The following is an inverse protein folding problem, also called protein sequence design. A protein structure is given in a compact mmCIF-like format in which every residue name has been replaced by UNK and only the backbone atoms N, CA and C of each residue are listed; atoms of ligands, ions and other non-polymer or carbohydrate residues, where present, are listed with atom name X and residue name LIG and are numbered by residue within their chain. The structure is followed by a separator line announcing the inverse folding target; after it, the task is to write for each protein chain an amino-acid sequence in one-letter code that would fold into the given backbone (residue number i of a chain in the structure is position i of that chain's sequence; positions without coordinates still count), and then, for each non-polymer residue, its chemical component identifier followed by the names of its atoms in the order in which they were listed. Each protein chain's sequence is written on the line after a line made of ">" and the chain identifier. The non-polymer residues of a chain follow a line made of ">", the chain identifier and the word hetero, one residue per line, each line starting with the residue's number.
data_IF_112085816741
#
_entry.id   IF_112085816741
#
_cell.length_a   1.000
_cell.length_b   1.000
_cell.length_c   1.000
_cell.angle_alpha   90.00
_cell.angle_beta   90.00
_cell.angle_gamma   90.00
#
_symmetry.space_group_name_H-M   'P 1'
#
loop_
_entity.id
_entity.type
_entity.pdbx_description
1 polymer ?
#
# COMPACT_ATOMS: atom_id res chain seq x y z
N UNK A 1 29.59 41.91 -38.51
CA UNK A 1 28.59 41.44 -38.51
C UNK A 1 26.92 42.33 -39.43
N UNK A 2 26.97 42.36 -40.36
CA UNK A 2 26.09 43.70 -40.57
C UNK A 2 24.79 43.10 -40.28
N UNK A 3 24.04 44.10 -40.15
CA UNK A 3 21.90 43.99 -39.88
C UNK A 3 21.91 42.76 -40.69
N UNK A 4 21.83 42.68 -42.16
CA UNK A 4 21.19 41.61 -43.33
C UNK A 4 21.85 40.32 -42.82
N UNK A 5 23.52 40.42 -42.19
CA UNK A 5 23.56 39.12 -41.60
C UNK A 5 22.73 38.38 -40.71
N UNK A 6 22.62 39.34 -39.62
CA UNK A 6 21.73 38.95 -37.98
C UNK A 6 20.35 38.53 -38.52
N UNK A 7 19.77 39.17 -39.63
CA UNK A 7 18.59 38.88 -39.70
C UNK A 7 18.46 37.54 -40.55
N UNK A 8 18.93 37.36 -41.76
CA UNK A 8 19.40 35.92 -42.61
C UNK A 8 19.53 34.82 -41.19
N UNK A 9 20.59 35.28 -40.26
CA UNK A 9 20.45 34.09 -39.03
C UNK A 9 18.88 34.03 -38.18
N UNK A 10 18.78 34.86 -38.19
CA UNK A 10 17.47 34.78 -37.44
C UNK A 10 16.06 34.10 -37.91
N UNK A 11 15.91 34.25 -39.30
CA UNK A 11 15.12 33.76 -40.38
C UNK A 11 15.42 32.52 -40.67
N UNK A 12 16.82 31.85 -40.80
CA UNK A 12 16.97 30.47 -40.75
C UNK A 12 16.98 29.24 -39.40
N UNK A 13 17.41 30.36 -38.19
CA UNK A 13 16.77 29.95 -36.99
C UNK A 13 15.34 29.57 -37.00
N UNK A 14 14.83 30.08 -37.49
CA UNK A 14 13.01 30.20 -37.43
C UNK A 14 12.45 29.42 -38.32
N UNK A 15 13.45 29.01 -39.49
CA UNK A 15 13.05 27.88 -40.47
C UNK A 15 13.25 26.49 -39.91
N UNK A 16 14.74 26.23 -38.95
CA UNK A 16 14.55 25.08 -38.52
C UNK A 16 14.16 24.76 -37.26
N UNK A 17 13.89 25.76 -36.67
CA UNK A 17 13.10 25.50 -35.31
C UNK A 17 11.45 24.91 -36.05
N UNK A 18 10.91 25.49 -36.99
CA UNK A 18 9.59 25.46 -37.42
C UNK A 18 9.84 23.73 -37.86
N UNK A 19 10.94 23.43 -38.91
CA UNK A 19 11.03 21.92 -39.56
C UNK A 19 11.19 21.05 -37.72
N UNK A 20 12.18 21.51 -37.27
CA UNK A 20 11.98 20.05 -36.14
C UNK A 20 10.73 20.34 -35.27
N UNK A 21 9.88 21.38 -35.14
CA UNK A 21 8.61 21.20 -34.65
C UNK A 21 8.05 20.16 -35.35
N UNK A 22 7.86 20.67 -36.52
CA UNK A 22 7.05 19.50 -37.85
C UNK A 22 7.87 18.46 -37.47
N UNK A 23 8.80 17.99 -38.08
CA UNK A 23 8.94 16.92 -38.00
C UNK A 23 8.72 15.92 -36.25
N UNK A 24 8.84 16.59 -35.24
CA UNK A 24 8.53 16.13 -33.91
C UNK A 24 6.82 15.42 -33.90
N UNK A 25 6.08 16.59 -34.17
CA UNK A 25 4.00 16.76 -34.39
C UNK A 25 4.36 14.89 -35.37
N UNK A 26 5.17 14.55 -36.37
CA UNK A 26 4.87 13.76 -37.10
C UNK A 26 5.32 12.44 -36.47
N UNK A 27 6.45 12.42 -35.45
CA UNK A 27 7.28 10.90 -34.45
C UNK A 27 5.76 10.73 -33.44
N UNK A 28 5.31 11.73 -33.17
CA UNK A 28 3.87 11.78 -32.04
C UNK A 28 2.65 11.16 -32.54
N UNK A 29 2.27 10.88 -33.61
CA UNK A 29 1.32 10.55 -34.45
C UNK A 29 0.72 9.19 -34.28
N UNK A 30 1.15 8.43 -33.49
CA UNK A 30 1.07 7.07 -32.81
C UNK A 30 1.73 7.47 -31.57
N UNK A 31 0.86 6.83 -30.49
CA UNK A 31 1.00 6.05 -28.87
C UNK A 31 1.07 4.29 -28.83
N UNK A 32 1.58 3.61 -28.60
CA UNK A 32 1.56 2.16 -27.56
C UNK A 32 1.56 2.25 -26.80
N UNK A 33 0.66 1.59 -26.27
CA UNK A 33 0.55 1.51 -24.95
C UNK A 33 -0.03 0.07 -24.70
N UNK A 34 0.91 -0.64 -23.25
CA UNK A 34 1.14 -2.24 -22.24
C UNK A 34 -0.99 -2.24 -22.77
N UNK A 35 -1.52 -3.63 -22.76
CA UNK A 35 -2.77 -3.93 -22.18
C UNK A 35 -2.87 -5.40 -21.58
N UNK A 36 -3.78 -5.52 -20.78
CA UNK A 36 -4.03 -6.41 -20.35
C UNK A 36 -5.02 -7.29 -21.16
N UNK A 37 -4.60 -8.38 -21.58
CA UNK A 37 -6.02 -9.01 -22.63
C UNK A 37 -5.59 -10.60 -22.44
N UNK A 38 -6.87 -11.16 -21.78
CA UNK A 38 -6.73 -12.60 -21.94
C UNK A 38 -5.69 -13.49 -20.98
N UNK A 39 -5.40 -12.67 -19.88
CA UNK A 39 -4.06 -12.56 -18.81
C UNK A 39 -2.97 -13.13 -19.43
N UNK A 40 -2.48 -12.56 -21.03
CA UNK A 40 -1.21 -12.13 -20.94
C UNK A 40 -1.09 -10.29 -21.68
N UNK A 41 0.45 -10.41 -21.72
CA UNK A 41 0.64 -8.66 -22.17
C UNK A 41 0.37 -8.31 -23.82
N UNK A 42 -0.48 -7.54 -23.99
CA UNK A 42 -0.55 -6.59 -25.44
C UNK A 42 -0.05 -5.74 -25.70
N UNK A 43 0.34 -5.14 -26.56
CA UNK A 43 0.65 -3.54 -27.17
C UNK A 43 -0.65 -3.16 -28.04
N UNK A 44 -0.93 -1.93 -27.29
CA UNK A 44 -2.37 -1.59 -28.38
C UNK A 44 -1.87 -0.24 -28.97
N UNK A 45 -1.56 0.09 -30.54
CA UNK A 45 -1.56 0.56 -31.22
C UNK A 45 -2.88 2.07 -30.86
N UNK A 46 -2.41 3.14 -30.71
CA UNK A 46 -3.67 4.35 -30.96
C UNK A 46 -2.83 5.35 -31.77
N UNK A 47 -3.56 5.87 -32.69
CA UNK A 47 -3.29 6.60 -33.73
C UNK A 47 -3.65 7.98 -33.69
N UNK A 48 -3.66 9.16 -34.39
CA UNK A 48 -4.49 9.96 -34.58
C UNK A 48 -5.31 9.88 -35.74
N UNK A 49 -6.97 10.03 -35.51
CA UNK A 49 -7.85 9.50 -36.68
C UNK A 49 -8.09 10.56 -37.23
N UNK A 50 -9.50 10.44 -38.09
CA UNK A 50 -9.63 11.46 -38.78
C UNK A 50 -9.69 12.87 -38.27
N UNK A 51 -10.35 13.04 -37.22
CA UNK A 51 -10.28 14.08 -36.23
C UNK A 51 -9.11 14.72 -35.52
N UNK A 52 -8.89 16.29 -36.51
CA UNK A 52 -7.84 16.41 -35.79
C UNK A 52 -7.32 17.08 -34.38
N UNK A 53 -6.24 16.60 -33.95
CA UNK A 53 -5.83 17.16 -32.68
C UNK A 53 -6.15 18.88 -32.26
N UNK A 54 -6.79 19.22 -31.57
CA UNK A 54 -6.66 20.74 -31.23
C UNK A 54 -5.23 21.63 -31.11
N UNK A 55 -5.00 20.57 -29.67
CA UNK A 55 -3.44 20.85 -29.38
C UNK A 55 -2.70 21.31 -30.56
N UNK A 56 -1.58 21.96 -30.13
CA UNK A 56 -0.54 22.68 -30.93
C UNK A 56 1.27 21.88 -30.62
N UNK A 57 0.91 22.07 -29.23
CA UNK A 57 2.28 20.98 -28.47
C UNK A 57 2.39 19.62 -28.55
N UNK A 58 3.57 19.30 -28.72
CA UNK A 58 3.87 17.64 -28.79
C UNK A 58 3.11 16.70 -27.58
N UNK A 59 3.35 17.56 -26.25
CA UNK A 59 2.53 16.43 -25.20
C UNK A 59 0.89 17.09 -24.78
N UNK A 60 0.68 17.92 -25.15
CA UNK A 60 -0.58 18.55 -25.18
C UNK A 60 -1.59 17.54 -26.16
N UNK A 61 -0.75 17.28 -27.63
CA UNK A 61 -1.20 16.57 -28.64
C UNK A 61 -1.81 14.84 -28.16
N UNK A 62 -0.37 14.15 -27.52
CA UNK A 62 -0.49 12.73 -27.06
C UNK A 62 -1.60 12.99 -25.78
N UNK A 63 -1.60 14.00 -24.68
CA UNK A 63 -2.92 14.10 -23.85
C UNK A 63 -4.15 14.15 -24.15
N UNK A 64 -3.89 15.28 -25.20
CA UNK A 64 -5.53 15.18 -26.00
C UNK A 64 -6.24 14.00 -26.27
N UNK A 65 -5.02 13.35 -27.20
CA UNK A 65 -5.38 12.11 -27.59
C UNK A 65 -5.84 10.67 -27.21
N UNK A 66 -4.93 10.84 -25.13
CA UNK A 66 -5.33 9.66 -24.56
C UNK A 66 -6.07 9.72 -23.25
N UNK A 67 -6.78 11.24 -23.22
CA UNK A 67 -7.66 11.65 -22.67
C UNK A 67 -8.67 12.10 -22.76
N UNK A 68 -9.03 13.02 -23.98
CA UNK A 68 -10.59 13.18 -24.41
C UNK A 68 -10.54 12.36 -25.85
N UNK A 69 -9.50 11.59 -26.44
CA UNK A 69 -10.34 10.90 -28.05
C UNK A 69 -10.65 9.54 -27.78
N UNK A 70 -9.47 9.26 -27.37
CA UNK A 70 -9.66 7.36 -26.78
C UNK A 70 -10.27 7.13 -25.27
N UNK A 71 -10.26 7.86 -24.16
CA UNK A 71 -10.58 7.91 -22.85
C UNK A 71 -9.66 6.71 -22.36
N UNK A 72 -8.07 6.68 -22.76
CA UNK A 72 -6.93 5.53 -22.07
C UNK A 72 -6.54 5.68 -20.75
N UNK A 73 -6.78 7.40 -20.60
CA UNK A 73 -6.16 7.89 -19.64
C UNK A 73 -7.22 8.82 -18.67
N UNK A 74 -7.52 8.07 -17.98
CA UNK A 74 -8.57 9.01 -16.60
C UNK A 74 -7.83 10.10 -16.05
N UNK A 75 -8.62 11.36 -15.87
CA UNK A 75 -8.50 12.56 -15.24
C UNK A 75 -9.53 12.34 -13.99
N UNK A 76 -10.29 11.54 -13.77
CA UNK A 76 -11.37 11.30 -12.78
C UNK A 76 -11.69 10.02 -12.24
N UNK A 77 -11.99 9.46 -11.12
CA UNK A 77 -12.19 7.98 -10.67
C UNK A 77 -13.25 8.56 -9.92
N UNK A 78 -14.20 7.50 -9.77
CA UNK A 78 -15.16 7.65 -8.32
C UNK A 78 -15.14 6.66 -7.20
N UNK A 79 -15.34 7.18 -5.80
CA UNK A 79 -15.20 6.28 -5.00
C UNK A 79 -15.67 4.81 -4.76
N UNK A 80 -16.85 4.63 -5.36
CA UNK A 80 -17.18 3.33 -5.56
C UNK A 80 -16.34 2.08 -6.69
N UNK A 81 -15.57 2.95 -7.81
CA UNK A 81 -14.44 2.18 -8.52
C UNK A 81 -13.74 1.89 -8.07
N UNK A 82 -13.30 2.76 -6.90
CA UNK A 82 -12.43 2.53 -6.19
C UNK A 82 -12.54 1.30 -5.19
N UNK A 83 -13.46 1.51 -4.82
CA UNK A 83 -13.91 0.27 -3.60
C UNK A 83 -14.04 -1.24 -4.43
N UNK A 84 -14.72 -0.91 -5.78
CA UNK A 84 -14.64 -1.95 -6.25
C UNK A 84 -13.58 -3.01 -7.08
N UNK A 85 -12.66 -2.25 -7.53
CA UNK A 85 -11.19 -2.50 -7.97
C UNK A 85 -10.12 -3.09 -7.19
N UNK A 86 -10.36 -2.45 -5.81
CA UNK A 86 -9.16 -2.82 -4.24
C UNK A 86 -9.87 -3.41 -3.94
N UNK A 87 -11.23 -4.19 -4.19
CA UNK A 87 -12.09 -5.46 -3.56
C UNK A 87 -11.79 -4.73 -1.81
N UNK A 88 -12.19 -3.94 -1.69
CA UNK A 88 -12.16 -3.06 -0.08
C UNK A 88 -13.46 -3.50 0.37
N UNK A 89 -12.97 -4.15 1.65
CA UNK A 89 -14.53 -4.63 2.07
C UNK A 89 -15.15 -6.64 1.83
N UNK A 90 -14.49 -7.14 0.72
CA UNK A 90 -14.36 -8.15 0.08
C UNK A 90 -13.23 -9.43 0.74
N UNK A 91 -13.70 -10.66 1.14
CA UNK A 91 -12.86 -11.33 1.87
C UNK A 91 -11.98 -11.25 2.55
N UNK A 92 -12.71 -10.30 3.94
CA UNK A 92 -11.99 -9.62 4.77
C UNK A 92 -10.75 -8.71 4.48
N UNK A 93 -10.97 -7.68 3.74
CA UNK A 93 -10.07 -6.75 3.44
C UNK A 93 -11.18 -5.68 3.92
N UNK A 94 -11.07 -4.95 5.02
CA UNK A 94 -11.47 -4.01 5.99
C UNK A 94 -10.83 -2.84 5.79
N UNK A 95 -9.38 -2.86 5.16
CA UNK A 95 -8.65 -1.51 5.04
C UNK A 95 -7.61 -1.43 4.24
N UNK A 96 -7.12 -0.67 3.98
CA UNK A 96 -5.65 -0.50 3.28
C UNK A 96 -4.93 0.92 2.97
N UNK A 97 -3.62 0.38 3.32
CA UNK A 97 -2.73 1.74 3.24
C UNK A 97 -3.29 2.55 1.77
N UNK A 98 -2.87 3.73 1.72
CA UNK A 98 -3.19 4.78 0.72
C UNK A 98 -2.39 4.81 0.17
N UNK A 99 -0.65 4.40 0.26
CA UNK A 99 0.07 4.01 -0.43
C UNK A 99 -0.36 2.68 -1.24
N UNK A 100 -0.84 1.96 -0.73
CA UNK A 100 -1.10 0.50 -1.22
C UNK A 100 -1.69 0.97 -2.40
N UNK A 101 -3.05 1.91 -1.91
CA UNK A 101 -4.26 1.64 -3.36
C UNK A 101 -3.55 2.41 -4.00
N UNK A 102 -2.27 3.67 -3.87
CA UNK A 102 -1.39 4.44 -5.40
C UNK A 102 -0.48 3.22 -6.14
N UNK A 103 -0.08 2.23 -5.33
CA UNK A 103 0.67 1.27 -5.79
C UNK A 103 -0.22 0.09 -6.71
N UNK A 104 -1.07 -0.05 -6.37
CA UNK A 104 -2.21 -0.69 -6.85
C UNK A 104 -2.66 -0.65 -8.41
N UNK A 105 -3.21 1.28 -8.69
CA UNK A 105 -3.53 2.06 -9.51
C UNK A 105 -2.21 1.76 -10.01
N UNK A 106 -1.36 2.68 -9.82
CA UNK A 106 0.10 2.66 -11.09
C UNK A 106 0.85 1.64 -11.71
N UNK A 107 0.71 0.48 -10.91
CA UNK A 107 1.25 -0.81 -10.55
C UNK A 107 0.95 -2.03 -11.86
N UNK A 108 -0.33 -1.63 -11.84
CA UNK A 108 -1.08 -2.99 -12.12
C UNK A 108 -2.08 -2.49 -13.78
N UNK A 109 -1.59 -2.94 -14.48
CA UNK A 109 -2.26 -2.72 -16.00
C UNK A 109 -3.46 -2.89 -16.24
N UNK A 110 -4.24 -3.59 -15.44
CA UNK A 110 -5.76 -4.22 -15.72
C UNK A 110 -6.49 -2.70 -14.64
N UNK A 111 -5.81 -1.90 -14.38
CA UNK A 111 -6.66 -0.81 -13.04
C UNK A 111 -6.67 0.03 -14.59
N UNK A 112 -7.62 1.32 -14.62
CA UNK A 112 -7.52 2.74 -15.13
C UNK A 112 -6.45 3.63 -14.94
N UNK A 113 -5.63 3.05 -15.91
CA UNK A 113 -4.37 4.52 -16.12
C UNK A 113 -4.89 5.65 -15.71
N UNK A 114 -4.46 6.03 -14.61
CA UNK A 114 -5.16 7.67 -14.11
C UNK A 114 -3.62 8.40 -14.08
N UNK A 115 -3.82 10.17 -15.16
CA UNK A 115 -3.09 10.89 -15.41
C UNK A 115 -2.13 11.13 -14.02
N UNK A 116 -2.23 11.29 -12.69
CA UNK A 116 -2.05 11.66 -11.55
C UNK A 116 -2.71 11.19 -10.17
N UNK A 117 -1.60 10.99 -9.73
CA UNK A 117 -1.62 10.55 -7.77
C UNK A 117 -3.16 11.82 -7.53
N UNK A 118 -3.35 12.64 -7.81
CA UNK A 118 -4.06 13.67 -7.46
C UNK A 118 -5.85 13.20 -8.23
N UNK A 119 -5.83 12.79 -8.63
CA UNK A 119 -7.04 12.00 -9.33
C UNK A 119 -7.45 11.27 -8.33
N UNK A 120 -6.97 9.90 -7.57
CA UNK A 120 -6.88 9.55 -6.31
C UNK A 120 -7.06 9.84 -5.12
N UNK A 121 -6.59 11.02 -4.81
CA UNK A 121 -7.00 12.17 -3.56
C UNK A 121 -8.51 12.68 -3.57
N UNK A 122 -8.56 13.30 -4.59
CA UNK A 122 -9.80 13.61 -5.05
C UNK A 122 -10.83 12.51 -4.99
N UNK A 123 -10.82 11.43 -5.64
CA UNK A 123 -11.41 10.07 -5.25
C UNK A 123 -11.87 10.04 -3.99
N UNK A 124 -10.51 10.02 -2.85
CA UNK A 124 -10.53 9.52 -1.88
C UNK A 124 -11.42 10.75 -0.74
N UNK A 125 -10.92 12.25 -1.01
CA UNK A 125 -11.83 13.33 -0.11
C UNK A 125 -13.28 12.79 -0.43
N UNK A 126 -13.95 13.15 -2.10
CA UNK A 126 -15.39 12.61 -1.75
C UNK A 126 -15.94 11.82 -1.11
N UNK A 127 -15.38 10.47 -1.26
CA UNK A 127 -15.57 8.82 -0.88
C UNK A 127 -15.33 9.34 0.58
N UNK A 128 -14.52 9.84 0.98
CA UNK A 128 -14.64 10.38 2.61
C UNK A 128 -16.54 11.22 3.21
N UNK A 129 -16.40 12.09 2.37
CA UNK A 129 -17.69 13.21 2.47
C UNK A 129 -18.91 12.55 1.85
N UNK A 130 -18.75 10.84 1.19
CA UNK A 130 -19.76 10.67 0.74
C UNK A 130 -20.33 8.86 1.62
N UNK A 131 -19.10 9.19 2.70
CA UNK A 131 -19.54 8.08 3.31
C UNK A 131 -19.04 6.53 3.09
N UNK A 132 -18.53 6.41 1.71
CA UNK A 132 -17.91 5.37 0.87
C UNK A 132 -16.44 4.58 1.92
N UNK A 133 -15.85 5.39 2.53
CA UNK A 133 -14.98 5.35 3.36
C UNK A 133 -14.46 6.27 4.16
N UNK A 134 -13.74 5.49 5.48
CA UNK A 134 -13.40 6.11 6.58
C UNK A 134 -11.78 6.76 6.06
N UNK A 135 -11.56 7.80 6.42
CA UNK A 135 -9.70 7.99 6.36
C UNK A 135 -9.41 8.32 7.77
N UNK A 136 -8.42 7.73 7.78
CA UNK A 136 -7.47 7.68 9.01
C UNK A 136 -6.00 7.98 8.43
N UNK A 137 -5.52 9.48 9.60
CA UNK A 137 -4.07 9.59 9.03
C UNK A 137 -3.24 9.76 10.40
N UNK A 138 -2.24 8.42 10.07
CA UNK A 138 -0.93 8.42 10.93
C UNK A 138 -0.71 6.75 11.11
N UNK A 139 -0.55 6.26 12.10
CA UNK A 139 0.02 5.30 12.15
C UNK A 139 -1.00 4.40 12.23
N UNK A 140 -0.71 3.19 10.68
CA UNK A 140 -2.04 1.98 10.86
C UNK A 140 -2.49 1.20 12.07
N UNK A 141 -3.87 1.76 11.77
CA UNK A 141 -4.52 1.04 13.13
C UNK A 141 -4.82 -0.25 13.41
N UNK A 142 -4.74 -0.95 14.81
CA UNK A 142 -5.02 -2.10 15.46
C UNK A 142 -6.05 -2.77 15.00
N UNK A 143 -5.85 -4.40 14.37
CA UNK A 143 -7.36 -4.68 14.03
C UNK A 143 -7.30 -5.35 15.55
N UNK A 144 -8.69 -5.22 15.88
CA UNK A 144 -9.42 -6.07 17.14
C UNK A 144 -10.10 -7.16 16.93
N UNK A 145 -10.38 -8.03 17.88
CA UNK A 145 -10.98 -9.55 17.48
C UNK A 145 -11.95 -9.75 16.56
N UNK A 146 -12.73 -8.55 16.28
CA UNK A 146 -13.72 -8.80 15.57
C UNK A 146 -13.66 -7.90 14.18
N UNK A 147 -12.19 -8.53 13.80
CA UNK A 147 -12.02 -7.65 12.61
C UNK A 147 -11.60 -6.38 11.94
N UNK A 148 -12.44 -5.44 12.92
CA UNK A 148 -12.92 -4.38 13.18
C UNK A 148 -11.72 -3.28 13.70
N UNK A 149 -11.26 -2.40 12.96
CA UNK A 149 -10.06 -1.33 13.88
C UNK A 149 -10.23 -0.27 14.54
N UNK A 150 -9.77 -0.68 15.30
CA UNK A 150 -9.69 0.08 17.01
C UNK A 150 -9.05 1.40 16.60
N UNK A 151 -10.31 2.77 16.25
CA UNK A 151 -9.62 3.90 16.18
C UNK A 151 -9.95 4.74 16.76
N UNK A 152 -9.31 5.61 17.41
CA UNK A 152 -9.76 7.23 18.27
C UNK A 152 -10.66 7.60 17.00
N UNK A 153 -11.92 7.53 17.85
CA UNK A 153 -13.19 8.58 16.51
C UNK A 153 -12.70 9.94 16.12
N UNK A 154 -12.19 10.79 17.09
CA UNK A 154 -11.83 11.82 17.23
C UNK A 154 -10.53 11.95 15.44
N UNK A 155 -9.94 11.24 15.34
CA UNK A 155 -9.02 11.11 14.36
C UNK A 155 -9.40 10.25 13.28
N UNK A 156 -10.84 9.84 13.19
CA UNK A 156 -11.01 9.35 11.73
C UNK A 156 -12.38 10.42 11.18
N UNK A 157 -12.13 10.22 9.62
CA UNK A 157 -13.18 11.57 9.16
C UNK A 157 -13.68 10.27 8.23
N UNK A 158 -15.32 10.52 8.82
CA UNK A 158 -16.46 9.66 7.89
C UNK A 158 -17.58 10.70 7.52
N UNK A 159 -18.26 10.72 6.33
CA UNK A 159 -18.97 11.40 6.16
C UNK A 159 -19.00 13.32 6.41
N UNK A 160 -17.39 13.46 6.70
CA UNK A 160 -17.66 14.59 6.44
C UNK A 160 -16.51 15.46 5.61
N UNK A 161 -16.51 16.63 5.25
CA UNK A 161 -15.51 16.99 4.39
C UNK A 161 -14.09 17.06 4.64
N UNK A 162 -13.52 16.58 3.87
CA UNK A 162 -11.68 16.00 3.86
C UNK A 162 -11.22 16.85 2.45
N UNK A 163 -10.28 17.93 2.66
CA UNK A 163 -10.00 18.63 1.61
C UNK A 163 -8.82 17.59 0.89
N UNK A 164 -8.78 17.61 -0.43
CA UNK A 164 -7.77 16.79 -1.15
C UNK A 164 -6.20 16.72 -0.51
N UNK A 165 -5.97 17.92 -0.29
CA UNK A 165 -4.71 17.99 0.26
C UNK A 165 -4.39 17.78 1.93
N UNK A 166 -5.36 17.26 2.42
CA UNK A 166 -5.45 16.21 3.64
C UNK A 166 -5.41 15.03 3.42
N UNK A 167 -5.43 14.33 2.24
CA UNK A 167 -5.16 13.33 1.74
C UNK A 167 -3.67 12.84 1.59
N UNK A 168 -3.00 12.21 2.80
CA UNK A 168 -1.57 11.81 2.64
C UNK A 168 -2.05 10.36 2.05
N UNK A 169 -0.57 10.68 1.06
CA UNK A 169 -0.49 8.95 0.46
C UNK A 169 0.05 8.31 1.19
N UNK A 170 1.48 8.88 2.43
CA UNK A 170 2.57 8.06 2.74
C UNK A 170 1.61 7.51 3.77
N UNK A 171 0.88 8.11 4.97
CA UNK A 171 0.87 8.12 5.71
C UNK A 171 -0.82 7.86 6.31
N UNK A 172 -1.50 7.63 4.93
CA UNK A 172 -3.27 7.78 5.16
C UNK A 172 -3.39 6.15 5.72
N UNK A 173 -4.94 5.90 6.00
CA UNK A 173 -5.34 5.17 5.63
C UNK A 173 -6.49 4.86 5.30
N UNK A 174 -7.43 3.89 4.54
CA UNK A 174 -8.75 3.72 4.66
C UNK A 174 -9.13 2.80 4.86
N UNK A 175 -10.22 2.47 5.45
CA UNK A 175 -11.29 1.57 5.80
C UNK A 175 -12.55 1.70 5.23
N UNK A 176 -13.41 0.55 5.37
CA UNK A 176 -14.81 0.26 5.02
C UNK A 176 -15.01 1.14 6.58
N UNK A 177 -16.61 1.59 6.14
CA UNK A 177 -17.44 2.40 7.35
C UNK A 177 -17.60 1.25 8.48
N UNK A 178 -17.81 -0.12 7.82
CA UNK A 178 -18.31 -0.73 8.45
C UNK A 178 -17.03 -1.62 9.45
N UNK A 179 -15.82 -1.24 9.53
CA UNK A 179 -14.89 -1.95 10.18
C UNK A 179 -14.35 -0.82 10.99
N UNK A 180 -15.25 0.26 11.24
CA UNK A 180 -14.44 1.78 12.29
C UNK A 180 -15.28 0.78 13.62
N UNK A 181 -14.51 0.80 14.81
CA UNK A 181 -14.44 0.78 15.73
C UNK A 181 -14.58 1.85 17.06
N UNK A 182 -15.13 3.10 16.63
CA UNK A 182 -15.41 3.59 17.58
C UNK A 182 -15.16 3.25 19.56
N UNK A 183 -13.72 3.44 19.33
CA UNK A 183 -13.09 3.47 20.99
C UNK A 183 -14.04 4.73 21.93
N UNK A 184 -15.03 4.57 22.53
CA UNK A 184 -16.09 5.40 23.38
C UNK A 184 -14.92 5.70 24.20
N UNK A 185 -14.21 6.85 24.51
CA UNK A 185 -13.63 7.89 25.00
C UNK A 185 -14.03 7.75 26.56
N UNK A 186 -14.21 6.73 27.41
CA UNK A 186 -14.21 6.84 28.80
C UNK A 186 -14.49 8.25 29.36
N UNK A 187 -16.04 9.06 29.38
CA UNK A 187 -15.79 9.94 29.86
C UNK A 187 -15.48 10.09 31.39
N UNK A 188 -14.44 11.06 31.91
CA UNK A 188 -14.13 10.97 33.23
C UNK A 188 -15.66 11.83 34.12
N UNK A 189 -16.39 11.03 34.55
CA UNK A 189 -17.49 11.22 35.27
C UNK A 189 -17.29 12.18 36.05
N UNK A 190 -17.89 12.84 36.48
CA UNK A 190 -17.47 14.36 36.78
C UNK A 190 -16.98 14.69 38.36
N UNK A 191 -16.21 15.75 38.54
CA UNK A 191 -15.71 16.31 40.11
C UNK A 191 -16.23 17.92 39.84
N UNK A 192 -17.43 17.67 41.02
CA UNK A 192 -16.90 19.19 42.07
C UNK A 192 -17.78 18.80 43.19
N UNK A 193 -18.16 19.67 44.39
CA UNK A 193 -16.48 19.59 45.26
C UNK A 193 -17.00 19.02 46.24
N UNK A 194 -15.80 19.48 47.40
CA UNK A 194 -16.00 19.44 49.22
C UNK A 194 -15.33 18.10 49.88
N UNK A 195 -13.90 18.03 50.18
CA UNK A 195 -13.55 18.23 51.72
C UNK A 195 -13.58 17.13 52.82
N UNK A 196 -12.70 17.51 53.51
CA UNK A 196 -12.07 16.36 54.47
C UNK A 196 -12.17 15.75 55.30
N UNK A 197 -11.83 14.31 55.53
CA UNK A 197 -11.46 13.75 56.59
C UNK A 197 -10.44 12.37 56.67
N UNK A 198 -9.36 12.31 57.03
CA UNK A 198 -8.64 11.02 57.68
C UNK A 198 -8.99 10.56 59.33
N UNK A 199 -9.05 9.54 59.70
CA UNK A 199 -8.28 8.61 59.63
C UNK A 199 -8.21 7.32 59.89
N UNK A 200 -7.66 6.07 59.66
CA UNK A 200 -7.86 4.59 60.39
C UNK A 200 -8.58 3.97 59.76
N UNK A 201 -8.38 2.16 59.27
CA UNK A 201 -7.76 1.56 59.87
C UNK A 201 -7.39 0.62 58.85
N UNK A 202 -6.16 -0.09 58.52
CA UNK A 202 -6.02 -1.55 57.95
C UNK A 202 -6.37 -2.50 56.75
N UNK A 203 -5.13 -2.66 56.17
CA UNK A 203 -4.77 -3.87 55.14
C UNK A 203 -3.41 -3.85 54.60
N UNK A 204 -2.80 -4.94 54.37
CA UNK A 204 -1.88 -5.28 54.64
C UNK A 204 -0.87 -4.29 53.01
N UNK A 205 0.53 -4.76 53.08
CA UNK A 205 1.81 -4.56 52.67
C UNK A 205 2.31 -5.27 51.16
N UNK A 206 2.07 -4.61 50.16
CA UNK A 206 3.11 -4.80 48.79
C UNK A 206 2.65 -5.89 48.48
N UNK A 207 3.59 -6.27 46.61
CA UNK A 207 5.09 -4.83 46.40
C UNK A 207 4.32 -4.71 44.84
N UNK A 208 4.63 -3.06 45.16
CA UNK A 208 4.99 -2.55 43.77
C UNK A 208 5.64 -2.96 42.67
N UNK A 209 5.03 -2.91 41.38
CA UNK A 209 6.37 -3.22 40.62
C UNK A 209 6.18 -2.03 39.66
N UNK A 210 7.99 -1.38 39.36
CA UNK A 210 7.88 -0.21 38.89
C UNK A 210 7.49 -0.11 37.68
N UNK A 211 6.99 1.04 36.73
CA UNK A 211 6.85 1.50 35.88
C UNK A 211 8.54 1.50 35.70
N UNK A 212 8.46 0.71 33.84
CA UNK A 212 9.91 1.21 32.93
C UNK A 212 9.42 1.97 32.42
N UNK A 213 10.73 3.38 33.17
CA UNK A 213 11.07 3.85 31.83
C UNK A 213 12.18 3.88 31.31
N UNK A 214 12.18 3.55 30.05
CA UNK A 214 13.85 3.74 29.51
C UNK A 214 13.92 2.01 28.71
N UNK A 215 14.63 1.96 27.86
CA UNK A 215 15.02 0.97 26.56
C UNK A 215 15.48 -0.33 27.04
N UNK A 216 15.45 -1.08 27.18
CA UNK A 216 16.18 -2.06 27.94
C UNK A 216 16.55 -2.99 26.28
N UNK A 217 17.46 -3.38 26.11
CA UNK A 217 17.83 -4.09 25.08
C UNK A 217 17.11 -5.41 25.27
N UNK A 218 16.84 -5.92 24.46
CA UNK A 218 16.22 -7.57 25.00
C UNK A 218 17.39 -8.39 23.90
N UNK A 219 18.14 -9.28 24.77
CA UNK A 219 18.94 -9.87 24.39
C UNK A 219 18.72 -11.17 23.85
N UNK A 220 17.87 -11.96 23.89
CA UNK A 220 16.88 -13.02 23.54
C UNK A 220 15.61 -12.64 22.96
N UNK A 221 15.19 -12.90 21.84
CA UNK A 221 13.44 -12.68 21.58
C UNK A 221 13.61 -14.13 20.96
N UNK A 222 12.41 -15.05 21.74
CA UNK A 222 11.37 -16.56 20.77
C UNK A 222 10.39 -16.38 20.49
N UNK A 223 10.00 -16.78 19.64
CA UNK A 223 8.48 -17.12 18.93
C UNK A 223 7.89 -17.74 18.56
N UNK A 224 6.89 -18.36 19.14
CA UNK A 224 6.42 -19.59 18.73
C UNK A 224 4.90 -19.23 18.03
N UNK A 225 4.73 -19.34 16.59
CA UNK A 225 2.96 -18.86 15.99
C UNK A 225 2.90 -20.10 14.58
N UNK A 226 1.43 -20.22 14.68
CA UNK A 226 0.67 -21.02 13.49
C UNK A 226 0.87 -19.96 12.34
N UNK A 227 1.67 -20.68 11.05
CA UNK A 227 1.64 -19.53 10.15
C UNK A 227 1.17 -20.28 8.99
N UNK A 228 -0.14 -20.09 8.21
CA UNK A 228 -0.22 -20.43 6.68
C UNK A 228 0.94 -20.23 5.98
N UNK A 229 0.82 -20.89 4.68
CA UNK A 229 1.57 -20.67 3.42
C UNK A 229 2.07 -19.04 2.88
N UNK A 230 0.83 -18.47 3.33
CA UNK A 230 0.84 -17.03 2.86
C UNK A 230 1.46 -16.42 3.85
N UNK A 231 1.56 -16.56 5.00
CA UNK A 231 1.89 -15.96 6.08
C UNK A 231 3.63 -16.19 6.36
N UNK A 232 4.01 -17.41 5.80
CA UNK A 232 5.15 -17.71 6.06
C UNK A 232 6.20 -16.95 5.48
N UNK A 233 5.59 -16.65 3.92
CA UNK A 233 6.03 -15.33 3.08
C UNK A 233 6.03 -14.16 3.72
N UNK A 234 5.29 -13.69 4.22
CA UNK A 234 5.85 -12.64 4.76
C UNK A 234 6.36 -12.41 5.84
N UNK A 235 6.55 -13.31 6.94
CA UNK A 235 7.21 -13.33 8.07
C UNK A 235 8.49 -13.34 7.38
N UNK A 236 9.06 -13.95 6.40
CA UNK A 236 10.74 -14.46 5.99
C UNK A 236 11.29 -12.84 5.87
N UNK A 237 10.51 -11.67 5.71
CA UNK A 237 11.35 -10.29 5.85
C UNK A 237 11.32 -10.07 7.10
N UNK A 238 10.31 -10.35 8.43
CA UNK A 238 10.70 -9.88 9.64
C UNK A 238 11.67 -10.98 10.13
N UNK A 239 12.15 -11.70 9.61
CA UNK A 239 13.11 -13.06 10.12
C UNK A 239 14.58 -12.91 9.72
N UNK A 240 14.09 -12.28 8.40
CA UNK A 240 15.52 -11.13 7.30
C UNK A 240 15.71 -9.91 8.17
N UNK A 241 15.30 -9.12 8.53
CA UNK A 241 14.88 -8.07 9.81
C UNK A 241 15.98 -8.06 11.01
N UNK A 242 15.01 -9.23 11.08
CA UNK A 242 16.28 -9.59 12.78
C UNK A 242 17.33 -10.34 12.34
N UNK A 243 17.44 -11.12 11.75
CA UNK A 243 19.03 -11.53 11.20
C UNK A 243 20.22 -10.45 10.93
N UNK A 244 19.33 -9.45 10.23
CA UNK A 244 20.52 -8.19 9.99
C UNK A 244 21.00 -7.31 11.25
N UNK A 245 20.17 -7.85 12.30
CA UNK A 245 20.78 -7.14 13.75
C UNK A 245 20.64 -8.18 14.41
N UNK A 246 20.69 -9.21 14.53
CA UNK A 246 20.89 -10.26 15.46
C UNK A 246 22.40 -11.15 14.80
N UNK A 247 22.67 -10.91 13.77
CA UNK A 247 23.78 -12.05 12.84
C UNK A 247 23.52 -13.55 12.86
N UNK A 248 22.99 -13.67 13.86
CA UNK A 248 22.92 -15.36 13.38
C UNK A 248 21.33 -15.72 14.14
N UNK A 249 20.06 -16.05 13.41
CA UNK A 249 18.95 -16.77 13.79
C UNK A 249 18.54 -18.21 13.11
N UNK A 250 18.21 -18.62 14.09
CA UNK A 250 17.90 -20.15 14.56
C UNK A 250 16.45 -20.29 14.19
N UNK A 251 15.93 -20.77 13.00
CA UNK A 251 14.61 -21.22 12.66
C UNK A 251 14.22 -22.45 12.75
N UNK A 252 13.11 -22.67 13.91
CA UNK A 252 12.53 -24.49 13.57
C UNK A 252 10.77 -24.83 13.27
N UNK A 253 11.05 -25.29 12.05
CA UNK A 253 9.71 -25.39 11.39
C UNK A 253 9.05 -26.89 11.79
N UNK A 254 8.17 -26.79 12.73
CA UNK A 254 7.73 -28.34 12.84
C UNK A 254 6.48 -27.81 11.61
N UNK A 255 6.02 -29.27 10.57
CA UNK A 255 5.54 -29.44 9.77
C UNK A 255 4.11 -30.48 10.38
N UNK A 256 2.76 -30.67 10.47
CA UNK A 256 2.35 -31.45 10.57
C UNK A 256 1.45 -31.67 9.72
N UNK A 257 0.97 -33.09 9.08
CA UNK A 257 0.19 -33.52 8.24
C UNK A 257 -0.58 -34.46 8.14
N UNK A 258 -2.11 -34.33 8.39
CA UNK A 258 -2.89 -35.90 8.53
C UNK A 258 -2.64 -36.83 7.51
N UNK A 259 -2.16 -37.08 6.54
CA UNK A 259 -2.33 -37.35 5.44
C UNK A 259 -0.95 -37.89 5.12
N UNK A 260 0.03 -37.19 6.51
CA UNK A 260 1.53 -37.64 5.90
C UNK A 260 2.27 -36.91 4.72
N UNK A 261 4.01 -36.56 4.40
CA UNK A 261 4.45 -35.84 3.34
C UNK A 261 4.97 -37.18 2.16
N UNK A 262 4.67 -36.52 1.10
CA UNK A 262 5.64 -37.39 0.18
C UNK A 262 7.25 -37.39 0.48
N UNK A 263 7.60 -38.51 0.73
CA UNK A 263 9.34 -38.63 0.74
C UNK A 263 10.24 -38.14 -0.48
N UNK A 264 9.53 -38.62 -1.76
CA UNK A 264 10.64 -37.92 -2.93
C UNK A 264 10.58 -36.39 -2.99
N UNK A 265 8.85 -35.78 -2.83
CA UNK A 265 9.05 -34.62 -2.74
C UNK A 265 9.42 -33.60 -1.54
N UNK A 266 9.17 -34.37 -0.55
CA UNK A 266 10.21 -33.84 0.72
C UNK A 266 11.59 -33.98 0.55
N UNK A 267 12.22 -34.72 -0.29
CA UNK A 267 13.38 -34.93 -0.75
C UNK A 267 13.75 -33.64 -1.67
N UNK A 268 13.42 -33.46 -2.61
CA UNK A 268 13.59 -32.14 -3.87
C UNK A 268 13.32 -30.77 -3.26
N UNK A 269 11.77 -30.69 -2.73
CA UNK A 269 11.54 -29.67 -2.72
C UNK A 269 11.54 -28.96 -1.27
N UNK A 270 12.03 -29.66 -0.67
CA UNK A 270 12.56 -28.96 1.28
C UNK A 270 14.42 -29.39 1.23
N UNK A 271 14.58 -30.92 1.24
CA UNK A 271 15.65 -30.78 1.79
C UNK A 271 16.83 -30.11 0.67
N UNK A 272 16.52 -30.33 -0.93
CA UNK A 272 17.47 -29.94 -1.82
C UNK A 272 18.06 -28.51 -1.61
N UNK A 273 16.95 -27.66 -1.48
CA UNK A 273 17.35 -26.34 -1.57
C UNK A 273 17.83 -25.63 -0.06
N UNK A 274 17.38 -26.93 0.86
CA UNK A 274 17.95 -26.17 2.20
C UNK A 274 19.43 -26.95 2.26
N UNK A 275 19.50 -27.90 1.79
CA UNK A 275 21.41 -28.37 1.54
C UNK A 275 22.23 -27.03 0.26
N UNK A 276 21.64 -26.78 -0.27
CA UNK A 276 21.86 -25.49 -1.53
C UNK A 276 22.20 -24.15 -0.93
N UNK A 277 21.08 -23.65 0.21
CA UNK A 277 21.75 -22.68 1.15
C UNK A 277 22.33 -22.52 1.86
N UNK A 278 23.28 -23.93 2.44
CA UNK A 278 23.98 -24.45 2.89
C UNK A 278 23.69 -24.05 4.62
N UNK A 279 22.29 -24.41 4.80
CA UNK A 279 21.75 -24.29 6.09
C UNK A 279 21.82 -25.60 7.05
N UNK A 280 21.77 -26.40 6.65
CA UNK A 280 21.93 -27.61 7.08
C UNK A 280 23.41 -28.03 7.70
N UNK A 281 23.20 -27.50 9.48
CA UNK A 281 24.53 -28.54 10.08
C UNK A 281 23.34 -28.77 11.45
N UNK A 282 22.59 -30.00 11.37
CA UNK A 282 22.20 -30.57 12.00
C UNK A 282 20.89 -31.54 12.18
N UNK A 283 21.35 -33.00 11.33
CA UNK A 283 19.88 -33.62 11.17
C UNK A 283 19.43 -34.13 12.48
N UNK A 284 18.78 -33.42 13.74
CA UNK A 284 18.52 -34.16 14.69
C UNK A 284 17.23 -35.18 14.02
N UNK A 285 17.65 -36.74 13.81
CA UNK A 285 16.90 -37.66 13.65
C UNK A 285 16.82 -37.88 14.67
N UNK A 286 15.61 -37.24 15.14
CA UNK A 286 14.74 -38.53 16.54
C UNK A 286 13.78 -39.64 15.75
N UNK A 287 14.70 -40.44 16.00
CA UNK A 287 13.89 -41.96 15.50
C UNK A 287 12.80 -42.12 16.81
N UNK A 288 11.48 -42.26 16.31
CA UNK A 288 10.70 -42.77 17.36
C UNK A 288 10.52 -44.30 16.69
N UNK A 289 11.62 -44.70 18.04
CA UNK A 289 11.17 -45.99 18.41
C UNK A 289 10.50 -46.21 19.63
N UNK A 290 9.36 -46.61 19.17
CA UNK A 290 8.41 -47.28 20.26
C UNK A 290 8.95 -48.24 21.24
N UNK A 291 8.87 -48.41 22.60
CA UNK A 291 9.01 -49.17 23.55
C UNK A 291 8.99 -48.83 24.88
#
# INVERSE_FOLDING_TARGET
>A
MSEDQLDQLKERKRTEEAAIESAFRQLYSAVWLPRMQSGGLEIEKIEVGGRPLQATGVHERVMELLTVTYRKVNTTITPRKTVELLKLGESNRLGMKASEVQDAFFGFLGYPRLDTSATLCKAIARGVEEGVFGYYSGTVPTSGLDNRYQVNPDKVIISRSLSEDEVDMESGFLMVPEAIQAVLAETPVGSAPVQPTTPETTGPIQPTFPLPTGPKKIPLVHFAFEASREQLFKIWNAIANLADKAGKVRVEVDARSDEGFDPTWLRNAVQEPLEEADVLKDKKEGNQENG
#
